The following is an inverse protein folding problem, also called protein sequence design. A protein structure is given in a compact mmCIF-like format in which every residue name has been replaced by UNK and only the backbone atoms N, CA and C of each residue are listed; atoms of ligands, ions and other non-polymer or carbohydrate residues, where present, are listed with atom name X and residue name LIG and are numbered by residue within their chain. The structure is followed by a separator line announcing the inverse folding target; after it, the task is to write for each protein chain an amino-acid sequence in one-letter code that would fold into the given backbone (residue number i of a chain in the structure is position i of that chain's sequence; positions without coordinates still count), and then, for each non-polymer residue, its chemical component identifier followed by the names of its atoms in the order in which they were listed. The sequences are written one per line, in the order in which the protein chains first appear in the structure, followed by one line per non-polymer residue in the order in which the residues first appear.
data_IF_503730435597
#
_entry.id   IF_503730435597
#
_cell.length_a   1.000
_cell.length_b   1.000
_cell.length_c   1.000
_cell.angle_alpha   90.00
_cell.angle_beta   90.00
_cell.angle_gamma   90.00
#
_symmetry.space_group_name_H-M   'P 1'
#
loop_
_entity.id
_entity.type
_entity.pdbx_description
1 polymer ?
#
# COMPACT_ATOMS: atom_id res chain seq x y z
N UNK A 1 -10.44 -8.26 -16.91
CA UNK A 1 -9.48 -9.46 -16.39
C UNK A 1 -8.45 -8.84 -15.37
N UNK A 2 -8.59 -9.14 -13.79
CA UNK A 2 -7.81 -9.02 -12.92
C UNK A 2 -6.61 -8.34 -12.90
N UNK A 3 -6.06 -7.24 -12.64
CA UNK A 3 -4.37 -7.02 -12.20
C UNK A 3 -3.27 -8.24 -11.33
N UNK A 4 -4.32 -8.47 -10.36
CA UNK A 4 -3.45 -9.29 -9.18
C UNK A 4 -5.03 -10.32 -8.74
N UNK A 5 -4.66 -11.87 -8.87
CA UNK A 5 -5.60 -12.37 -8.18
C UNK A 5 -4.27 -13.50 -7.05
N UNK A 6 -4.96 -13.37 -6.00
CA UNK A 6 -4.26 -14.53 -5.37
C UNK A 6 -5.71 -15.62 -4.65
N UNK A 7 -5.04 -16.84 -4.98
CA UNK A 7 -6.20 -17.99 -4.97
C UNK A 7 -5.59 -18.84 -3.63
N UNK A 8 -6.22 -18.78 -2.41
CA UNK A 8 -5.88 -19.86 -1.08
C UNK A 8 -4.40 -19.41 -0.85
N UNK A 9 -3.86 -18.49 -0.86
CA UNK A 9 -2.41 -18.06 -0.45
C UNK A 9 -2.62 -18.27 0.94
N UNK A 10 -1.36 -18.91 1.71
CA UNK A 10 -0.92 -19.23 2.62
C UNK A 10 0.47 -18.70 3.05
N UNK A 11 0.97 -18.52 4.29
CA UNK A 11 2.14 -18.31 5.05
C UNK A 11 2.41 -18.85 6.40
N UNK A 12 3.66 -19.67 6.07
CA UNK A 12 4.22 -20.51 7.91
C UNK A 12 5.57 -19.50 7.63
N UNK A 13 5.80 -19.46 8.79
CA UNK A 13 6.95 -19.04 9.63
C UNK A 13 7.43 -19.90 10.76
N UNK A 14 8.30 -20.96 10.61
CA UNK A 14 8.65 -22.13 10.86
C UNK A 14 6.66 -23.11 11.91
N UNK A 15 6.91 -22.54 13.05
CA UNK A 15 5.49 -23.37 13.50
C UNK A 15 4.01 -22.01 13.54
N UNK A 16 4.54 -20.46 12.56
CA UNK A 16 3.53 -19.67 13.25
C UNK A 16 3.07 -19.84 12.15
N UNK A 17 1.60 -19.77 12.20
CA UNK A 17 0.37 -19.38 10.84
C UNK A 17 0.29 -17.83 10.71
N UNK A 18 1.32 -16.77 9.75
CA UNK A 18 0.80 -15.80 9.15
C UNK A 18 0.10 -15.46 8.75
N UNK A 19 -0.23 -16.32 7.25
CA UNK A 19 -1.56 -16.24 6.58
C UNK A 19 -2.43 -18.02 6.06
N UNK A 20 -3.43 -17.33 6.25
CA UNK A 20 -4.04 -18.94 5.89
C UNK A 20 -5.67 -18.73 4.54
N UNK A 21 -5.03 -19.59 3.69
CA UNK A 21 -6.06 -19.51 3.10
C UNK A 21 -6.36 -18.19 2.36
N UNK A 22 -5.82 -16.88 2.26
CA UNK A 22 -6.16 -15.91 1.59
C UNK A 22 -6.51 -15.82 0.15
N UNK A 23 -7.83 -15.40 -0.37
CA UNK A 23 -8.05 -15.32 -1.90
C UNK A 23 -8.75 -13.38 -1.96
N UNK A 24 -8.27 -13.07 -2.92
CA UNK A 24 -8.43 -11.74 -3.37
C UNK A 24 -8.22 -11.57 -4.52
N UNK A 25 -8.97 -10.21 -5.37
CA UNK A 25 -9.13 -10.01 -6.48
C UNK A 25 -8.71 -8.60 -6.47
N UNK A 26 -8.34 -7.54 -7.63
CA UNK A 26 -7.92 -6.59 -7.68
C UNK A 26 -7.69 -6.58 -9.40
N UNK A 27 -9.11 -5.73 -9.75
CA UNK A 27 -9.41 -5.28 -10.88
C UNK A 27 -8.63 -3.78 -11.00
N UNK A 28 -8.45 -3.71 -12.70
CA UNK A 28 -7.88 -2.38 -13.27
C UNK A 28 -9.43 -1.04 -12.76
N UNK A 29 -8.50 0.13 -12.02
CA UNK A 29 -9.09 0.82 -11.55
C UNK A 29 -10.09 0.94 -10.64
N UNK A 30 -9.34 0.06 -9.71
CA UNK A 30 -10.29 -0.37 -8.11
C UNK A 30 -9.19 0.40 -7.47
N UNK A 31 -10.11 0.50 -6.03
CA UNK A 31 -9.33 0.44 -4.90
C UNK A 31 -9.42 -0.91 -3.83
N UNK A 32 -8.97 -1.81 -3.85
CA UNK A 32 -8.84 -2.38 -2.71
C UNK A 32 -8.57 -2.30 -1.48
N UNK A 33 -9.35 -1.88 -0.50
CA UNK A 33 -8.85 -1.46 0.87
C UNK A 33 -8.53 -3.48 1.60
N UNK A 34 -7.44 -2.80 2.20
CA UNK A 34 -7.34 -3.95 3.07
C UNK A 34 -6.69 -3.62 4.38
N UNK A 35 -7.75 -4.47 5.40
CA UNK A 35 -8.47 -3.56 6.60
C UNK A 35 -7.87 -4.67 8.09
N UNK A 36 -7.97 -4.19 9.08
CA UNK A 36 -7.72 -5.05 9.99
C UNK A 36 -6.49 -4.81 11.33
N UNK A 37 -6.09 -5.02 12.41
CA UNK A 37 -5.80 -4.67 13.28
C UNK A 37 -4.20 -5.03 13.20
N UNK A 38 -3.04 -4.06 14.45
CA UNK A 38 -1.92 -4.72 14.42
C UNK A 38 -1.75 -6.49 13.79
N UNK A 39 -0.92 -6.61 14.02
CA UNK A 39 -0.75 -8.18 13.42
C UNK A 39 -1.79 -9.62 12.98
N UNK A 40 -3.04 -8.84 12.22
CA UNK A 40 -3.82 -9.58 11.36
C UNK A 40 -3.10 -9.91 9.56
N UNK A 41 -1.65 -9.97 9.51
CA UNK A 41 -1.39 -10.73 8.36
C UNK A 41 -0.90 -9.48 7.23
N UNK A 42 -1.62 -8.21 7.45
CA UNK A 42 -1.57 -7.26 6.31
C UNK A 42 0.14 -7.42 5.84
N UNK A 43 0.92 -6.93 7.06
CA UNK A 43 2.48 -6.33 6.19
C UNK A 43 2.96 -8.10 5.89
N UNK A 44 2.48 -9.44 5.73
CA UNK A 44 3.37 -10.63 5.34
C UNK A 44 2.33 -10.42 4.33
N UNK A 45 1.23 -10.55 3.88
CA UNK A 45 0.59 -10.39 2.29
C UNK A 45 1.18 -9.43 1.56
N UNK A 46 1.29 -7.94 2.09
CA UNK A 46 2.05 -6.99 1.44
C UNK A 46 3.64 -7.79 0.67
N UNK A 47 4.37 -8.50 1.81
CA UNK A 47 5.48 -9.06 1.29
C UNK A 47 5.44 -10.14 0.28
N UNK A 48 4.55 -10.98 0.36
CA UNK A 48 3.96 -11.66 -0.55
C UNK A 48 3.52 -11.29 -2.04
N UNK A 49 3.10 -10.39 -2.27
CA UNK A 49 2.89 -9.27 -3.24
C UNK A 49 3.75 -8.34 -3.70
N UNK A 50 4.75 -7.43 -3.06
CA UNK A 50 6.06 -7.25 -3.69
C UNK A 50 6.96 -8.54 -3.95
N UNK A 51 6.77 -9.71 -3.33
CA UNK A 51 8.11 -10.61 -4.02
C UNK A 51 9.24 -10.60 -2.99
N UNK A 52 8.98 -9.90 -1.61
CA UNK A 52 9.93 -10.11 -0.28
C UNK A 52 9.55 -11.84 0.45
N UNK A 53 8.44 -12.35 0.26
CA UNK A 53 8.04 -14.04 0.57
C UNK A 53 7.60 -14.49 -0.34
N UNK A 54 7.67 -15.73 -0.88
CA UNK A 54 7.32 -16.34 -1.54
C UNK A 54 5.90 -17.01 -0.69
N UNK A 55 4.55 -17.13 -1.52
CA UNK A 55 3.39 -17.94 -0.13
C UNK A 55 4.36 -19.14 -0.04
N UNK A 56 3.54 -19.60 1.30
CA UNK A 56 3.75 -21.54 1.42
C UNK A 56 3.02 -21.85 1.11
N UNK A 57 2.11 -21.95 0.60
CA UNK A 57 0.82 -22.96 -0.42
C UNK A 57 -0.03 -21.59 -1.32
N UNK A 58 -0.91 -22.45 -2.05
CA UNK A 58 -1.59 -20.76 -3.46
C UNK A 58 -0.88 -20.75 -4.44
N UNK A 59 -1.90 -19.70 -4.83
CA UNK A 59 -1.14 -19.15 -6.45
C UNK A 59 -0.62 -17.86 -6.49
N UNK A 60 -0.34 -16.87 -7.06
CA UNK A 60 -0.47 -15.69 -7.39
C UNK A 60 -0.76 -15.35 -8.85
N UNK A 61 -1.59 -14.97 -9.36
CA UNK A 61 -1.45 -14.47 -10.82
C UNK A 61 -1.71 -13.03 -10.91
N UNK A 62 -1.29 -13.03 -12.10
CA UNK A 62 -0.96 -11.34 -12.34
C UNK A 62 -1.25 -11.30 -14.61
N UNK A 63 -2.25 -10.83 -13.78
CA UNK A 63 -3.18 -10.39 -15.32
C UNK A 63 -3.43 -12.09 -15.71
N UNK A 64 -4.26 -12.92 -15.05
CA UNK A 64 -4.55 -14.22 -15.31
C UNK A 64 -3.66 -14.96 -15.27
N UNK A 65 -2.02 -15.05 -15.30
CA UNK A 65 -1.21 -15.55 -15.33
C UNK A 65 -0.69 -15.91 -14.07
N UNK A 66 0.05 -17.21 -14.00
CA UNK A 66 0.26 -17.35 -12.56
C UNK A 66 1.91 -17.30 -12.33
N UNK A 67 2.11 -16.48 -11.34
CA UNK A 67 3.43 -15.99 -11.13
C UNK A 67 4.41 -16.50 -9.51
N UNK A 68 5.31 -16.66 -9.58
CA UNK A 68 6.21 -16.68 -8.49
C UNK A 68 7.23 -15.60 -8.46
N UNK A 69 6.98 -14.97 -7.37
CA UNK A 69 8.68 -13.77 -7.21
C UNK A 69 9.24 -14.79 -6.43
N UNK A 70 10.40 -14.65 -7.24
CA UNK A 70 11.87 -14.47 -6.37
C UNK A 70 12.52 -13.90 -5.68
N UNK A 71 11.96 -12.26 -6.21
CA UNK A 71 12.73 -10.74 -5.30
C UNK A 71 11.52 -9.52 -5.87
N UNK A 72 11.94 -8.64 -5.05
CA UNK A 72 10.96 -7.88 -5.53
C UNK A 72 11.05 -6.97 -6.31
N UNK A 73 12.15 -7.30 -7.47
CA UNK A 73 12.51 -6.92 -8.88
C UNK A 73 11.03 -7.39 -10.15
N UNK A 74 11.27 -8.53 -9.69
CA UNK A 74 9.78 -9.62 -10.28
C UNK A 74 9.09 -9.10 -10.18
N UNK A 75 8.32 -8.64 -9.04
CA UNK A 75 6.64 -8.27 -8.96
C UNK A 75 7.37 -7.03 -9.89
N UNK A 76 7.66 -6.23 -8.91
CA UNK A 76 8.08 -4.26 -10.24
C UNK A 76 7.98 -5.33 -12.11
N UNK A 77 8.71 -5.80 -11.92
CA UNK A 77 8.61 -5.99 -13.85
C UNK A 77 7.47 -7.10 -14.06
N UNK A 78 6.49 -7.22 -13.09
CA UNK A 78 5.24 -7.67 -13.57
C UNK A 78 3.65 -6.53 -13.19
N UNK A 79 4.82 -5.38 -13.21
CA UNK A 79 4.08 -4.31 -13.20
C UNK A 79 3.49 -3.87 -11.49
N UNK A 80 3.98 -4.40 -10.37
CA UNK A 80 3.11 -4.52 -9.09
C UNK A 80 4.62 -3.50 -8.80
N UNK A 81 4.05 -2.35 -7.96
CA UNK A 81 5.45 -1.26 -7.14
C UNK A 81 4.32 -1.30 -5.55
N UNK A 82 4.99 -1.32 -4.70
CA UNK A 82 5.07 -1.09 -3.39
C UNK A 82 5.30 0.06 -2.76
N UNK A 83 4.49 1.12 -1.95
CA UNK A 83 5.00 2.32 -1.22
C UNK A 83 4.65 1.94 0.39
N UNK A 84 6.02 1.79 0.95
CA UNK A 84 5.54 1.59 2.65
C UNK A 84 5.44 2.84 3.01
N UNK A 85 5.21 2.51 4.18
CA UNK A 85 4.92 3.83 5.43
C UNK A 85 5.82 4.37 4.95
N UNK A 86 6.83 4.66 5.69
CA UNK A 86 8.59 5.66 5.23
C UNK A 86 8.30 6.03 4.03
N UNK A 87 7.52 5.90 2.79
CA UNK A 87 7.91 6.17 1.51
C UNK A 87 9.16 5.67 0.70
N UNK A 88 9.82 5.20 1.37
CA UNK A 88 11.16 4.59 0.71
C UNK A 88 11.97 5.64 0.70
N UNK A 89 12.07 6.69 0.62
CA UNK A 89 12.97 7.83 0.16
C UNK A 89 14.12 7.89 1.36
N UNK A 90 15.40 8.78 0.56
CA UNK A 90 16.37 8.70 1.46
C UNK A 90 16.32 10.46 1.39
N UNK A 91 16.28 10.91 2.53
CA UNK A 91 16.13 12.62 2.88
C UNK A 91 16.78 13.04 2.75
N UNK A 92 18.22 13.09 2.58
CA UNK A 92 19.44 13.47 2.25
C UNK A 92 19.79 13.69 0.61
N UNK A 93 19.11 13.33 0.18
CA UNK A 93 19.32 13.15 -1.29
C UNK A 93 18.57 14.44 -2.04
N UNK A 94 18.20 14.95 -3.06
CA UNK A 94 17.62 15.80 -3.64
C UNK A 94 16.25 14.62 -4.21
N UNK A 95 15.36 15.68 -4.22
CA UNK A 95 13.96 15.10 -5.03
C UNK A 95 14.15 14.31 -6.28
N UNK A 96 15.02 14.83 -7.41
CA UNK A 96 15.07 14.27 -8.59
C UNK A 96 15.93 12.99 -8.21
N UNK A 97 16.62 12.71 -7.81
CA UNK A 97 17.74 11.56 -7.17
C UNK A 97 16.89 10.48 -6.46
N UNK A 98 15.62 10.61 -5.66
CA UNK A 98 14.99 9.96 -5.38
C UNK A 98 14.05 9.55 -5.87
N UNK A 99 13.46 10.23 -7.17
CA UNK A 99 13.20 9.59 -8.20
C UNK A 99 13.18 8.82 -9.06
N UNK A 100 14.51 8.91 -8.99
CA UNK A 100 15.46 7.61 -10.30
C UNK A 100 16.29 7.02 -9.58
N UNK A 101 16.21 6.80 -8.14
CA UNK A 101 16.92 5.95 -7.68
C UNK A 101 16.96 4.50 -8.23
N UNK A 102 18.35 4.06 -8.47
CA UNK A 102 17.75 2.99 -9.09
C UNK A 102 17.75 2.77 -10.87
N UNK A 103 17.23 3.48 -11.47
CA UNK A 103 16.60 4.26 -12.24
C UNK A 103 17.61 5.65 -13.19
N UNK A 104 18.30 5.70 -12.99
CA UNK A 104 19.29 6.59 -13.31
C UNK A 104 19.00 7.05 -14.87
N UNK A 105 18.70 7.88 -15.16
CA UNK A 105 18.92 8.70 -16.84
C UNK A 105 20.26 8.88 -16.88
N UNK A 106 20.91 8.30 -17.65
CA UNK A 106 21.93 8.33 -18.36
C UNK A 106 22.52 8.96 -19.78
N UNK A 107 22.98 9.85 -20.11
CA UNK A 107 23.90 10.15 -20.95
C UNK A 107 25.48 9.84 -21.03
N UNK A 108 25.71 9.43 -22.58
CA UNK A 108 27.55 9.27 -22.83
C UNK A 108 27.16 7.98 -23.44
N UNK A 109 28.30 7.75 -24.04
CA UNK A 109 28.52 6.50 -24.21
C UNK A 109 30.04 5.56 -23.44
N UNK A 110 29.90 4.38 -23.20
CA UNK A 110 30.95 3.75 -23.05
C UNK A 110 31.45 4.43 -21.32
N UNK A 111 32.88 4.50 -20.95
CA UNK A 111 33.11 5.31 -20.33
C UNK A 111 33.48 6.52 -19.87
N UNK A 112 32.46 7.20 -20.80
CA UNK A 112 32.07 8.90 -20.63
C UNK A 112 30.56 8.78 -20.53
N UNK A 113 29.79 7.95 -19.89
CA UNK A 113 28.35 7.28 -19.17
C UNK A 113 28.31 8.42 -17.88
N UNK A 114 27.13 9.61 -17.71
CA UNK A 114 27.12 10.06 -16.50
C UNK A 114 25.73 10.44 -16.57
N UNK A 115 25.11 10.68 -15.14
CA UNK A 115 23.93 11.29 -15.15
C UNK A 115 23.45 12.88 -15.98
N UNK A 116 22.25 12.27 -16.55
CA UNK A 116 21.71 13.72 -17.30
C UNK A 116 20.94 14.46 -15.99
N UNK A 117 21.13 14.87 -15.77
CA UNK A 117 20.46 15.93 -14.19
C UNK A 117 19.41 16.81 -15.02
N UNK A 118 19.51 17.38 -15.87
CA UNK A 118 18.66 17.84 -16.91
C UNK A 118 17.50 17.63 -17.40
N UNK A 119 17.43 16.38 -17.49
CA UNK A 119 16.33 15.48 -18.04
C UNK A 119 15.72 14.87 -17.00
N UNK A 120 16.19 14.02 -16.06
CA UNK A 120 15.62 13.51 -14.85
C UNK A 120 14.89 14.86 -14.13
N UNK A 121 15.31 16.14 -14.00
CA UNK A 121 14.77 17.09 -13.59
C UNK A 121 13.46 17.54 -14.40
N UNK A 122 13.65 17.79 -15.28
CA UNK A 122 12.50 18.02 -15.89
C UNK A 122 11.51 17.31 -15.81
N UNK A 123 11.74 15.86 -16.26
CA UNK A 123 10.94 14.37 -15.90
C UNK A 123 10.18 14.76 -14.54
N UNK A 124 10.89 14.67 -13.22
CA UNK A 124 10.40 14.04 -12.18
C UNK A 124 9.94 15.49 -11.85
N UNK A 125 9.74 16.76 -12.49
CA UNK A 125 9.52 17.98 -11.81
C UNK A 125 7.74 17.53 -12.54
N UNK A 126 8.01 17.11 -13.79
CA UNK A 126 6.68 17.16 -14.76
C UNK A 126 5.70 15.77 -14.12
N UNK A 127 6.36 15.02 -13.86
CA UNK A 127 5.71 14.12 -13.25
C UNK A 127 4.97 14.51 -11.83
N UNK A 128 5.40 14.96 -11.32
CA UNK A 128 5.24 15.57 -10.04
C UNK A 128 3.88 16.75 -10.26
N UNK A 129 3.74 17.61 -11.16
CA UNK A 129 2.84 18.65 -11.21
C UNK A 129 1.68 18.04 -12.30
N UNK A 130 1.97 16.71 -12.91
CA UNK A 130 0.72 16.57 -13.78
C UNK A 130 0.03 15.69 -12.43
N UNK A 131 0.36 15.40 -11.31
CA UNK A 131 -0.25 14.42 -9.52
C UNK A 131 -1.00 15.76 -9.04
N UNK A 132 -0.74 17.29 -9.40
CA UNK A 132 -1.16 18.11 -8.75
C UNK A 132 -0.11 19.08 -7.40
N UNK A 133 1.21 18.60 -7.57
CA UNK A 133 2.35 18.78 -6.45
C UNK A 133 2.83 19.63 -7.40
N UNK A 134 2.54 20.85 -7.00
CA UNK A 134 3.26 22.14 -7.27
C UNK A 134 3.80 22.86 -6.80
N UNK A 135 4.13 22.50 -4.89
CA UNK A 135 5.19 23.41 -3.87
C UNK A 135 6.98 22.94 -4.39
N UNK A 136 7.14 21.75 -5.11
CA UNK A 136 7.46 20.94 -5.38
C UNK A 136 8.72 21.85 -6.90
N UNK A 137 9.15 23.06 -6.85
CA UNK A 137 9.74 23.59 -7.81
C UNK A 137 11.26 23.41 -8.35
N UNK A 138 11.97 23.02 -7.43
CA UNK A 138 13.22 22.66 -7.84
C UNK A 138 13.82 20.65 -7.59
N UNK A 139 14.75 19.76 -8.52
CA UNK A 139 14.53 19.13 -8.36
C UNK A 139 15.67 18.67 -7.30
N UNK A 140 16.67 19.53 -7.09
CA UNK A 140 17.49 19.80 -6.42
C UNK A 140 17.50 19.87 -4.82
N UNK A 141 16.21 20.35 -4.14
CA UNK A 141 15.37 20.35 -3.24
C UNK A 141 15.81 18.96 -2.62
N UNK A 142 16.03 18.61 -0.85
CA UNK A 142 16.31 17.44 -0.57
C UNK A 142 14.61 17.19 0.25
N UNK A 143 14.75 15.78 -0.46
CA UNK A 143 13.63 15.07 0.41
C UNK A 143 13.37 15.51 1.57
N UNK A 144 14.26 15.22 2.66
CA UNK A 144 13.82 15.48 3.75
C UNK A 144 13.32 17.12 3.92
N UNK A 145 13.55 17.93 3.56
CA UNK A 145 12.83 18.91 3.45
C UNK A 145 11.07 18.73 3.13
N UNK A 146 10.95 17.49 2.78
CA UNK A 146 9.20 17.95 1.89
C UNK A 146 8.31 17.44 3.67
N UNK A 147 7.66 17.97 3.01
CA UNK A 147 5.91 17.51 3.81
C UNK A 147 5.61 15.87 4.29
N UNK A 148 4.96 15.26 5.12
CA UNK A 148 5.01 13.87 4.63
C UNK A 148 4.24 13.77 3.67
N UNK A 149 3.23 14.23 3.13
CA UNK A 149 2.16 13.74 1.99
C UNK A 149 3.17 14.26 0.81
N UNK A 150 3.79 15.65 0.73
CA UNK A 150 5.17 15.35 -0.48
C UNK A 150 5.95 14.12 -0.66
N UNK A 151 6.36 13.80 0.20
CA UNK A 151 6.99 12.61 0.75
C UNK A 151 6.16 11.00 -0.18
N UNK A 152 5.37 11.05 0.37
CA UNK A 152 4.53 10.43 0.00
C UNK A 152 3.92 10.16 -1.67
N UNK A 153 3.52 11.60 -1.72
CA UNK A 153 3.12 11.95 -3.33
C UNK A 153 4.28 11.74 -4.58
N UNK A 154 5.23 11.88 -4.16
CA UNK A 154 6.84 11.57 -4.75
C UNK A 154 6.83 10.05 -4.61
N UNK A 155 6.78 9.76 -3.70
CA UNK A 155 6.36 8.04 -4.24
C UNK A 155 5.91 7.30 -4.90
N UNK A 156 4.69 7.78 -4.77
CA UNK A 156 3.65 7.46 -5.94
C UNK A 156 3.71 7.99 -7.10
N UNK A 157 4.40 9.18 -7.07
CA UNK A 157 5.05 9.12 -8.23
C UNK A 157 5.44 8.47 -9.41
N UNK A 158 6.41 8.01 -8.87
CA UNK A 158 7.29 7.81 -9.23
C UNK A 158 7.09 6.06 -9.32
N UNK A 159 6.48 5.60 -8.56
CA UNK A 159 5.98 4.09 -9.17
C UNK A 159 5.02 4.22 -10.54
N UNK A 160 4.23 4.96 -10.22
CA UNK A 160 3.27 4.93 -11.69
C UNK A 160 4.43 5.92 -12.94
N UNK A 161 5.21 6.71 -12.93
CA UNK A 161 5.63 6.83 -13.84
C UNK A 161 6.78 5.93 -14.06
N UNK A 162 7.13 4.95 -13.65
CA UNK A 162 7.87 3.74 -13.74
C UNK A 162 6.76 2.12 -14.07
N UNK A 163 5.60 2.58 -14.51
CA UNK A 163 4.58 1.74 -15.04
C UNK A 163 4.36 1.01 -14.22
N UNK A 164 4.37 1.59 -12.85
CA UNK A 164 3.34 0.37 -11.98
C UNK A 164 1.51 0.01 -12.19
N UNK A 165 1.34 -0.76 -12.58
CA UNK A 165 -0.63 -1.49 -13.11
C UNK A 165 -1.23 -1.84 -11.93
N UNK A 166 -0.26 -2.02 -10.23
CA UNK A 166 -0.89 -2.64 -9.06
C UNK A 166 0.14 -1.55 -8.34
N UNK A 167 -0.60 -0.63 -7.90
CA UNK A 167 -0.03 0.05 -6.94
C UNK A 167 -0.58 0.19 -5.63
N UNK A 168 0.61 -1.10 -4.51
CA UNK A 168 0.25 -1.24 -2.98
C UNK A 168 0.29 -0.01 -2.14
N UNK A 169 0.30 0.58 -1.00
CA UNK A 169 -0.03 1.39 -0.50
C UNK A 169 -0.17 1.24 0.98
N UNK A 170 0.82 1.27 1.73
CA UNK A 170 1.04 0.67 3.00
C UNK A 170 0.96 1.81 4.10
N UNK A 171 0.04 2.08 4.76
CA UNK A 171 -0.42 2.94 5.67
C UNK A 171 -0.32 4.21 4.96
N UNK A 172 -0.40 4.71 3.89
CA UNK A 172 0.08 6.15 3.53
C UNK A 172 -0.81 7.25 4.10
N UNK A 173 -1.49 7.20 4.71
CA UNK A 173 -1.54 8.15 5.48
C UNK A 173 -1.82 8.11 6.98
N UNK A 174 -1.06 7.36 7.81
CA UNK A 174 -1.12 7.24 8.79
C UNK A 174 -0.29 8.36 9.77
N UNK A 175 0.75 8.83 9.38
CA UNK A 175 1.15 9.64 10.07
C UNK A 175 1.03 11.45 9.60
N UNK A 176 0.10 11.57 8.80
CA UNK A 176 -0.31 12.70 7.75
C UNK A 176 -1.68 13.47 8.65
N UNK A 177 -1.37 15.32 8.30
CA UNK A 177 -2.27 15.60 8.85
C UNK A 177 -3.63 15.47 8.22
N UNK A 178 -4.47 16.05 8.00
CA UNK A 178 -6.00 16.10 7.35
C UNK A 178 -5.88 16.32 5.74
N UNK A 179 -5.22 17.49 5.56
CA UNK A 179 -5.02 18.08 4.71
C UNK A 179 -3.85 17.46 3.76
N UNK A 180 -3.16 16.40 4.07
CA UNK A 180 -1.92 15.57 3.27
C UNK A 180 -2.11 14.47 3.37
N UNK A 181 -3.47 13.85 4.23
CA UNK A 181 -3.62 12.59 4.05
C UNK A 181 -5.31 13.00 2.59
N UNK A 182 -5.35 14.16 2.56
CA UNK A 182 -6.51 14.93 1.26
C UNK A 182 -5.77 14.36 0.24
N UNK A 183 -4.65 15.14 0.08
CA UNK A 183 -3.68 14.90 -1.51
C UNK A 183 -3.10 13.75 -1.88
N UNK A 184 -2.75 12.61 -0.52
CA UNK A 184 -2.34 11.45 -0.69
C UNK A 184 -4.03 10.48 -1.52
N UNK A 185 -5.08 10.38 -1.07
CA UNK A 185 -5.95 10.08 -1.46
C UNK A 185 -6.56 10.42 -3.16
N UNK A 186 -6.70 11.88 -2.77
CA UNK A 186 -6.88 12.24 -4.41
C UNK A 186 -5.68 11.85 -5.65
N UNK A 187 -4.60 11.75 -5.30
CA UNK A 187 -3.28 11.26 -5.61
C UNK A 187 -4.02 9.29 -6.06
N UNK A 188 -4.51 8.65 -5.45
CA UNK A 188 -4.70 7.48 -5.44
C UNK A 188 -6.01 7.58 -6.22
N UNK A 189 -7.04 8.41 -6.42
CA UNK A 189 -8.28 8.36 -7.32
C UNK A 189 -7.65 8.72 -8.97
N UNK A 190 -6.86 9.86 -8.44
CA UNK A 190 -6.00 10.11 -10.24
C UNK A 190 -5.47 8.47 -11.22
N UNK A 191 -4.87 7.98 -10.11
CA UNK A 191 -4.20 6.36 -10.38
C UNK A 191 -4.82 5.61 -10.73
N UNK A 192 -6.54 5.41 -9.73
CA UNK A 192 -7.24 4.59 -10.26
C UNK A 192 -8.49 5.22 -11.68
N UNK A 193 -8.30 6.24 -11.94
CA UNK A 193 -9.34 6.93 -12.81
C UNK A 193 -8.43 6.63 -14.06
N UNK A 194 -6.67 6.43 -14.13
CA UNK A 194 -5.71 6.10 -14.92
C UNK A 194 -5.92 3.88 -15.24
N UNK A 195 -6.96 3.81 -14.85
CA UNK A 195 -6.73 2.13 -14.84
C UNK A 195 -5.76 1.15 -14.07
N UNK A 196 -4.74 2.38 -12.83
CA UNK A 196 -4.04 1.56 -11.94
C UNK A 196 -5.05 0.97 -10.96
N UNK A 197 -4.76 -0.57 -10.69
CA UNK A 197 -5.16 -0.85 -9.53
C UNK A 197 -4.82 -0.98 -8.41
N UNK A 198 -4.99 -0.63 -7.00
CA UNK A 198 -4.59 0.14 -5.64
C UNK A 198 -5.02 -1.17 -4.42
N UNK A 199 -3.98 -1.46 -4.03
CA UNK A 199 -4.13 -2.06 -2.98
C UNK A 199 -4.22 -1.01 -1.94
N UNK A 200 -4.81 -0.91 -1.32
CA UNK A 200 -5.00 0.75 -0.25
C UNK A 200 -5.01 -0.20 1.47
N UNK A 201 -3.63 -0.33 1.85
CA UNK A 201 -3.60 -0.92 3.72
C UNK A 201 -4.13 0.14 4.64
N UNK A 202 -4.67 -0.37 5.30
CA UNK A 202 -4.79 1.17 6.30
C UNK A 202 -5.88 0.33 7.63
N UNK A 203 -5.38 1.02 8.68
CA UNK A 203 -6.21 0.75 9.79
C UNK A 203 -7.12 1.95 10.02
N UNK A 204 -7.20 2.86 9.28
CA UNK A 204 -8.27 4.17 9.41
C UNK A 204 -9.47 3.70 8.41
N UNK A 205 -10.45 3.42 8.89
CA UNK A 205 -11.57 2.58 8.31
C UNK A 205 -12.36 4.13 7.80
N UNK A 206 -12.47 5.37 8.05
CA UNK A 206 -12.52 6.51 7.36
C UNK A 206 -11.77 6.77 6.45
N UNK A 207 -11.07 7.07 5.43
CA UNK A 207 -9.77 6.64 4.82
C UNK A 207 -10.43 5.77 3.70
N UNK A 208 -10.06 4.66 4.36
CA UNK A 208 -11.00 3.25 3.25
C UNK A 208 -12.00 3.89 2.90
N UNK A 209 -13.41 3.80 3.61
CA UNK A 209 -14.93 4.34 3.27
C UNK A 209 -14.66 5.02 2.49
N UNK A 210 -13.80 6.30 2.42
CA UNK A 210 -13.75 7.31 1.51
C UNK A 210 -13.17 7.63 -0.25
N UNK A 211 -12.99 6.07 -0.31
CA UNK A 211 -12.02 6.01 -1.35
C UNK A 211 -12.00 4.62 -2.26
N UNK A 212 -12.42 3.25 -0.80
CA UNK A 212 -12.38 2.04 -1.22
C UNK A 212 -13.61 1.77 -2.10
N UNK A 213 -13.16 0.35 -3.26
CA UNK A 213 -14.42 0.45 -4.05
C UNK A 213 -14.77 -1.34 -3.54
N UNK A 214 -13.74 -2.25 -3.11
CA UNK A 214 -13.33 -3.31 -2.67
C UNK A 214 -12.96 -3.54 -1.17
N UNK A 215 -13.17 -4.44 0.10
CA UNK A 215 -12.68 -4.69 1.14
C UNK A 215 -12.23 -5.19 1.30
N UNK A 216 -11.66 -6.17 2.15
CA UNK A 216 -11.20 -7.16 2.80
C UNK A 216 -10.65 -7.11 3.94
N UNK A 217 -10.91 -7.73 5.21
CA UNK A 217 -10.80 -7.39 6.20
C UNK A 217 -9.98 -8.89 6.89
N UNK A 218 -8.93 -8.51 6.88
CA UNK A 218 -7.82 -9.31 7.83
C UNK A 218 -7.96 -9.49 9.23
N UNK A 219 -8.60 -10.66 10.22
CA UNK A 219 -8.02 -11.13 11.62
C UNK A 219 -7.23 -12.28 11.75
N UNK A 220 -5.74 -12.34 12.34
CA UNK A 220 -5.33 -13.24 13.01
C UNK A 220 -4.68 -14.01 11.72
N UNK A 221 -4.86 -13.55 10.44
CA UNK A 221 -3.88 -13.78 8.97
C UNK A 221 -5.35 -14.50 8.51
N UNK A 222 -5.94 -14.47 8.59
CA UNK A 222 -7.50 -14.80 8.12
C UNK A 222 -7.85 -14.02 7.65
N UNK A 223 -9.01 -14.58 6.66
CA UNK A 223 -10.20 -13.04 5.90
C UNK A 223 -11.15 -13.45 6.75
N UNK A 224 -11.75 -12.62 7.44
CA UNK A 224 -12.89 -12.10 8.27
C UNK A 224 -13.96 -11.60 7.17
N UNK A 225 -14.41 -10.89 6.40
CA UNK A 225 -14.95 -10.38 5.48
C UNK A 225 -14.77 -9.66 4.46
N UNK A 226 -15.31 -10.02 3.51
CA UNK A 226 -15.22 -9.15 2.34
C UNK A 226 -16.63 -8.74 1.86
N UNK A 227 -16.23 -7.18 1.31
CA UNK A 227 -17.42 -6.43 0.84
C UNK A 227 -17.32 -5.42 -0.36
N UNK A 228 -18.36 -5.19 -0.70
CA UNK A 228 -17.79 -3.77 -1.68
C UNK A 228 -18.72 -2.75 -1.01
N UNK A 229 -18.18 -1.32 -1.57
CA UNK A 229 -18.56 0.18 -1.33
C UNK A 229 -19.89 -0.20 -0.84
N UNK A 230 -20.75 0.22 0.17
CA UNK A 230 -21.75 0.62 0.33
C UNK A 230 -22.77 -0.84 0.79
N UNK A 231 -21.95 -1.87 1.22
CA UNK A 231 -22.77 -3.21 1.87
C UNK A 231 -22.59 -3.05 3.50
N UNK A 232 -21.88 -2.36 4.04
CA UNK A 232 -21.75 -2.34 4.95
C UNK A 232 -21.49 -1.07 5.74
N UNK A 233 -22.26 -0.52 6.84
CA UNK A 233 -22.19 0.66 7.62
C UNK A 233 -20.60 1.04 7.83
N UNK A 234 -20.10 2.29 8.25
CA UNK A 234 -19.03 2.12 9.21
C UNK A 234 -18.49 1.76 10.16
N UNK A 235 -19.95 1.49 11.28
CA UNK A 235 -20.15 1.03 12.27
C UNK A 235 -19.71 -0.39 12.18
N UNK A 236 -20.03 -1.07 11.81
CA UNK A 236 -20.08 -2.68 11.26
C UNK A 236 -18.40 -2.66 10.80
N UNK A 237 -17.91 -1.53 9.84
CA UNK A 237 -16.61 -1.69 9.66
C UNK A 237 -15.79 -1.90 10.95
N UNK A 238 -15.40 -1.02 11.66
CA UNK A 238 -14.96 -0.68 12.62
C UNK A 238 -15.47 -1.82 13.72
N UNK A 239 -16.36 -2.46 14.05
CA UNK A 239 -16.56 -4.02 14.39
C UNK A 239 -15.76 -4.62 14.18
N UNK A 240 -15.95 -4.75 12.98
CA UNK A 240 -15.09 -6.23 11.87
C UNK A 240 -13.47 -5.99 12.62
N UNK A 241 -12.98 -4.45 11.97
CA UNK A 241 -11.75 -4.55 12.40
C UNK A 241 -11.02 -4.68 13.70
N UNK A 242 -11.83 -4.41 14.77
CA UNK A 242 -11.55 -4.37 16.41
C UNK A 242 -11.69 -5.65 16.55
N UNK A 243 -12.07 -7.13 15.47
CA UNK A 243 -12.18 -8.74 15.79
C UNK A 243 -13.36 -8.67 16.56
N UNK A 244 -14.59 -7.67 16.29
CA UNK A 244 -16.25 -8.12 16.70
C UNK A 244 -15.80 -8.90 18.24
N UNK A 245 -16.42 -9.96 18.18
CA UNK A 245 -16.66 -11.38 18.90
C UNK A 245 -15.77 -11.30 20.13
N UNK A 246 -14.04 -10.63 19.92
CA UNK A 246 -13.37 -10.79 21.04
C UNK A 246 -13.45 -9.09 21.77
N UNK A 247 -13.78 -8.31 21.21
CA UNK A 247 -14.17 -6.85 21.84
C UNK A 247 -15.13 -7.21 22.80
N UNK A 248 -16.15 -7.85 22.70
CA UNK A 248 -17.69 -8.31 22.99
C UNK A 248 -17.18 -9.03 24.52
N UNK A 249 -16.08 -10.22 24.26
CA UNK A 249 -15.41 -10.98 25.30
C UNK A 249 -14.75 -10.62 26.12
N UNK A 250 -14.07 -10.04 25.85
CA UNK A 250 -13.06 -8.95 26.66
C UNK A 250 -14.07 -7.57 27.75
N UNK A 251 -15.34 -6.81 26.72
CA UNK A 251 -16.08 -6.06 27.85
C UNK A 251 -16.49 -7.00 28.85
N UNK A 252 -16.98 -8.00 28.20
CA UNK A 252 -17.60 -8.86 29.27
C UNK A 252 -16.71 -9.68 30.24
N UNK A 253 -15.52 -9.74 30.24
CA UNK A 253 -14.67 -10.11 31.02
C UNK A 253 -14.43 -8.92 31.90
N UNK A 254 -14.20 -7.82 31.49
CA UNK A 254 -13.63 -6.77 32.50
C UNK A 254 -14.84 -6.18 33.37
N UNK A 255 -15.90 -6.36 32.60
CA UNK A 255 -17.21 -6.01 33.58
C UNK A 255 -17.49 -7.34 34.90
N UNK A 256 -17.13 -8.64 34.07
CA UNK A 256 -17.24 -9.28 35.44
C UNK A 256 -16.00 -8.90 36.59
N UNK A 257 -15.04 -8.77 36.24
CA UNK A 257 -13.59 -8.26 36.90
C UNK A 257 -13.90 -7.27 38.04
N UNK A 258 -14.25 -5.93 37.17
CA UNK A 258 -14.85 -4.83 38.27
C UNK A 258 -16.03 -5.34 39.10
N UNK A 259 -17.21 -6.01 38.79
CA UNK A 259 -18.03 -6.38 39.49
C UNK A 259 -17.31 -7.49 40.82
N UNK A 260 -16.26 -8.43 40.72
CA UNK A 260 -16.12 -8.87 41.24
C UNK A 260 -14.78 -7.89 42.87
N UNK A 261 -14.08 -6.52 42.06
CA UNK A 261 -13.41 -6.13 42.74
C UNK A 261 -14.31 -5.37 43.37
N UNK A 262 -15.40 -4.59 43.39
CA UNK A 262 -16.73 -3.97 44.21
C UNK A 262 -17.49 -4.80 45.22
N UNK A 263 -17.48 -5.67 44.63
CA UNK A 263 -18.07 -6.97 45.79
C UNK A 263 -16.62 -7.37 46.85
N UNK A 264 -15.52 -6.54 47.17
CA UNK A 264 -14.47 -6.91 48.52
C UNK A 264 -14.57 -5.66 48.86
#
# INVERSE_FOLDING_TARGET
MALIELRSVSKRFGPVRALTDISLIVEPGEVHCLLGDNGAGKSTLIKILSGFHAPSSGAILVGGEPHQFGSPRDAQAAGIATVYQDAGSVPLMSVTSNFFLGNELTKGRGLFTRVDRKRSDEIALGELQKLGITRVRDGSQLVGTLSGGERQSLAIARALHFGARVLILDEPTSALGVKEAGVVLRLMDQARARGVGIVFITHNAHHALSIGDRFTVLIQGEVAAQFLRGQKSREEVLNLMAGGEELESLGLELEQFAAAVDAR
#
